data_IF_890736624358
#
_entry.id   IF_890736624358
#
_cell.length_a   1.000
_cell.length_b   1.000
_cell.length_c   1.000
_cell.angle_alpha   90.00
_cell.angle_beta   90.00
_cell.angle_gamma   90.00
#
_symmetry.space_group_name_H-M   'P 1'
#
loop_
_entity.id
_entity.type
_entity.pdbx_description
1 polymer ?
#
# COMPACT_ATOMS: atom_id res chain seq x y z
N UNK A 1 -31.63 -19.21 -17.65
CA UNK A 1 -29.84 -19.54 -18.53
C UNK A 1 -29.45 -18.75 -18.33
N UNK A 2 -28.31 -19.38 -16.85
CA UNK A 2 -27.40 -18.79 -16.06
C UNK A 2 -26.36 -18.30 -17.21
N UNK A 3 -25.54 -17.04 -17.59
CA UNK A 3 -25.59 -16.68 -18.80
C UNK A 3 -23.65 -16.60 -17.72
N UNK A 4 -22.86 -17.36 -17.83
CA UNK A 4 -21.56 -17.27 -16.95
C UNK A 4 -21.01 -16.03 -17.07
N UNK A 5 -20.50 -15.52 -15.89
CA UNK A 5 -20.04 -14.32 -15.87
C UNK A 5 -19.00 -14.02 -16.71
N UNK A 6 -19.02 -12.96 -17.73
CA UNK A 6 -17.13 -12.80 -17.88
C UNK A 6 -16.37 -12.61 -16.87
N UNK A 7 -15.02 -13.51 -17.41
CA UNK A 7 -13.52 -13.62 -16.76
C UNK A 7 -13.17 -12.08 -16.28
N UNK A 8 -12.57 -11.86 -15.47
CA UNK A 8 -12.18 -11.09 -14.24
C UNK A 8 -10.65 -10.32 -14.64
N UNK A 9 -9.88 -9.56 -14.84
CA UNK A 9 -8.45 -9.67 -15.05
C UNK A 9 -7.64 -9.16 -13.86
N UNK A 10 -7.03 -9.89 -13.32
CA UNK A 10 -6.39 -9.49 -11.76
C UNK A 10 -6.20 -8.23 -12.01
N UNK A 11 -5.17 -7.53 -12.51
CA UNK A 11 -5.28 -6.52 -12.85
C UNK A 11 -6.26 -4.96 -12.62
N UNK A 12 -7.36 -5.59 -13.41
CA UNK A 12 -8.20 -4.58 -12.78
C UNK A 12 -9.42 -4.56 -12.14
N UNK A 13 -9.13 -5.72 -11.39
CA UNK A 13 -9.18 -6.20 -9.52
C UNK A 13 -8.36 -5.44 -8.89
N UNK A 14 -7.14 -5.50 -9.14
CA UNK A 14 -5.71 -4.89 -8.53
C UNK A 14 -6.15 -3.33 -8.39
N UNK A 15 -6.48 -3.13 -9.50
CA UNK A 15 -6.65 -1.34 -10.18
C UNK A 15 -7.36 -1.24 -8.97
N UNK A 16 -8.60 -1.65 -9.24
CA UNK A 16 -9.99 -0.73 -8.73
C UNK A 16 -9.72 -0.95 -6.79
N UNK A 17 -8.71 -1.76 -6.85
CA UNK A 17 -8.12 -1.49 -5.22
C UNK A 17 -7.45 -0.52 -4.39
N UNK A 18 -6.33 -0.24 -6.04
CA UNK A 18 -5.37 0.41 -5.52
C UNK A 18 -6.19 1.83 -5.68
N UNK A 19 -6.92 2.34 -6.33
CA UNK A 19 -7.68 3.52 -6.94
C UNK A 19 -8.73 3.38 -5.51
N UNK A 20 -9.52 3.05 -4.67
CA UNK A 20 -9.70 2.97 -3.32
C UNK A 20 -8.61 2.91 -2.40
N UNK A 21 -7.62 2.41 -2.58
CA UNK A 21 -6.97 2.66 -1.23
C UNK A 21 -5.98 4.30 -1.63
N UNK A 22 -6.25 4.56 -2.87
CA UNK A 22 -5.49 5.93 -2.66
C UNK A 22 -6.27 7.17 -2.70
N UNK A 23 -7.62 6.98 -2.54
CA UNK A 23 -8.49 7.63 -2.27
C UNK A 23 -8.58 7.36 -0.60
N UNK A 24 -8.90 6.84 -0.03
CA UNK A 24 -8.43 6.47 1.55
C UNK A 24 -7.41 6.74 2.15
N UNK A 25 -6.37 7.20 1.65
CA UNK A 25 -5.14 7.57 2.18
C UNK A 25 -4.73 9.13 1.50
N UNK A 26 -5.91 9.47 0.99
CA UNK A 26 -6.01 10.95 0.62
C UNK A 26 -4.52 11.22 -0.40
N UNK A 27 -4.28 10.51 -1.05
CA UNK A 27 -3.44 10.49 -2.35
C UNK A 27 -4.10 10.84 -3.35
N UNK A 28 -3.27 11.58 -4.27
CA UNK A 28 -3.63 11.45 -5.62
C UNK A 28 -4.23 10.57 -6.29
N UNK A 29 -5.75 10.40 -7.14
CA UNK A 29 -5.63 9.49 -7.95
C UNK A 29 -5.05 8.87 -8.82
N UNK A 30 -4.74 7.39 -8.83
CA UNK A 30 -4.41 7.00 -10.07
C UNK A 30 -2.68 6.51 -9.58
N UNK A 31 -2.51 7.21 -7.90
CA UNK A 31 -0.59 7.47 -7.54
C UNK A 31 -0.51 5.92 -7.57
N UNK A 32 -1.13 4.75 -7.05
CA UNK A 32 -1.04 3.27 -7.01
C UNK A 32 -0.75 2.64 -8.48
N UNK A 33 -1.42 3.42 -9.44
CA UNK A 33 -0.95 2.74 -10.77
C UNK A 33 0.16 3.56 -11.72
N UNK A 34 0.28 4.61 -11.40
CA UNK A 34 1.74 5.46 -11.76
C UNK A 34 2.70 4.26 -11.27
N UNK A 35 2.65 4.18 -9.72
CA UNK A 35 4.16 4.00 -8.95
C UNK A 35 4.15 2.32 -9.82
N UNK A 36 2.82 1.22 -9.96
CA UNK A 36 3.04 0.03 -11.15
C UNK A 36 3.57 0.51 -12.44
N UNK A 37 3.19 1.70 -13.23
CA UNK A 37 4.29 1.75 -14.57
C UNK A 37 5.30 1.93 -14.65
N UNK A 38 5.44 3.20 -13.12
CA UNK A 38 7.11 3.64 -12.95
C UNK A 38 8.23 2.42 -12.72
N UNK A 39 7.15 1.37 -11.83
CA UNK A 39 8.35 0.84 -11.29
C UNK A 39 8.79 -0.73 -12.25
N UNK A 40 7.61 -0.80 -13.39
CA UNK A 40 7.65 -2.16 -14.67
C UNK A 40 8.70 -0.61 -15.76
N UNK A 41 8.44 -0.09 -15.90
CA UNK A 41 9.24 0.95 -16.90
C UNK A 41 11.33 0.50 -16.45
N UNK A 42 10.97 0.75 -15.03
CA UNK A 42 11.92 0.16 -14.87
C UNK A 42 12.95 -0.68 -14.77
N UNK A 43 11.70 -1.87 -14.02
CA UNK A 43 12.36 -3.57 -14.29
C UNK A 43 12.08 -3.72 -15.91
N UNK A 44 11.35 -3.26 -17.61
CA UNK A 44 12.01 -3.32 -18.15
C UNK A 44 13.79 -3.15 -18.74
N UNK A 45 13.60 -1.71 -18.44
CA UNK A 45 15.14 -1.14 -18.23
C UNK A 45 16.16 -1.82 -17.66
N UNK A 46 15.79 -2.73 -16.60
CA UNK A 46 16.68 -4.01 -15.94
C UNK A 46 16.86 -4.87 -17.06
N UNK A 47 15.93 -4.88 -17.89
CA UNK A 47 15.92 -6.35 -18.58
C UNK A 47 15.43 -7.38 -17.61
N UNK A 48 14.85 -7.66 -16.51
CA UNK A 48 14.10 -8.59 -15.88
C UNK A 48 13.28 -9.45 -16.77
N UNK A 49 13.34 -10.42 -16.42
CA UNK A 49 12.56 -11.28 -16.48
C UNK A 49 10.58 -11.03 -16.64
N UNK A 50 9.37 -11.96 -17.50
CA UNK A 50 8.72 -11.27 -17.36
C UNK A 50 7.99 -11.88 -15.73
N UNK A 51 8.05 -12.96 -15.35
CA UNK A 51 7.56 -13.69 -13.89
C UNK A 51 8.25 -12.38 -12.86
N UNK A 52 9.64 -11.70 -12.83
CA UNK A 52 9.74 -10.56 -12.06
C UNK A 52 9.12 -9.35 -12.80
N UNK A 53 8.86 -8.64 -13.78
CA UNK A 53 8.53 -7.48 -14.32
C UNK A 53 6.55 -7.97 -13.47
N UNK A 54 5.71 -9.18 -13.93
CA UNK A 54 4.65 -9.44 -13.23
C UNK A 54 4.80 -9.08 -12.07
N UNK A 55 5.53 -9.96 -10.71
CA UNK A 55 5.85 -9.51 -9.11
C UNK A 55 5.97 -8.16 -9.18
N UNK A 56 7.11 -7.23 -9.76
CA UNK A 56 6.75 -5.98 -9.63
C UNK A 56 5.74 -4.73 -9.93
N UNK A 57 5.39 -5.34 -11.04
CA UNK A 57 3.47 -4.64 -11.37
C UNK A 57 3.00 -4.29 -10.34
N UNK A 58 2.47 -6.00 -9.87
CA UNK A 58 1.94 -6.53 -8.57
C UNK A 58 1.88 -5.96 -7.69
N UNK A 59 2.66 -5.55 -7.36
CA UNK A 59 3.40 -5.06 -5.60
C UNK A 59 3.20 -3.25 -6.21
N UNK A 60 3.55 -2.83 -7.35
CA UNK A 60 2.95 -1.64 -6.94
C UNK A 60 1.81 -1.56 -7.25
N UNK A 61 0.94 -1.66 -8.01
CA UNK A 61 -0.76 -1.87 -7.70
C UNK A 61 -1.47 -2.15 -6.39
N UNK A 62 -0.45 -3.06 -5.77
CA UNK A 62 -1.30 -3.30 -4.26
C UNK A 62 -0.58 -2.61 -2.87
N UNK A 63 0.47 -1.68 -2.93
CA UNK A 63 1.20 -1.39 -2.09
C UNK A 63 0.65 -0.93 -1.20
N UNK A 64 -0.65 -0.03 -1.23
CA UNK A 64 -1.35 0.79 -0.21
C UNK A 64 -2.21 -0.34 0.33
N UNK A 65 -2.76 -1.80 -0.15
CA UNK A 65 -3.97 -2.06 0.00
C UNK A 65 -4.13 -2.89 1.42
N UNK A 66 -3.41 -2.66 2.16
CA UNK A 66 -3.08 -2.99 3.87
C UNK A 66 -3.51 -1.89 4.18
N UNK A 67 -2.64 -0.45 3.65
CA UNK A 67 -2.77 1.16 4.81
C UNK A 67 -4.57 1.23 4.81
N UNK A 68 -5.92 0.63 4.65
CA UNK A 68 -6.74 1.18 4.74
C UNK A 68 -7.48 0.21 6.53
N UNK A 69 -6.36 -0.60 6.45
CA UNK A 69 -7.31 -1.59 7.86
C UNK A 69 -6.75 -0.92 9.36
N UNK A 70 -6.48 0.05 9.39
CA UNK A 70 -5.81 0.92 10.99
C UNK A 70 -5.97 2.16 10.84
N UNK A 71 -7.47 2.90 10.15
CA UNK A 71 -7.40 4.17 10.39
C UNK A 71 -7.36 4.71 11.52
N UNK A 72 -8.14 4.17 13.28
CA UNK A 72 -7.63 4.08 14.30
C UNK A 72 -6.08 4.96 15.03
N UNK A 73 -5.46 4.01 14.43
CA UNK A 73 -4.03 4.29 14.78
C UNK A 73 -3.44 5.86 14.54
N UNK A 74 -4.03 5.58 13.21
CA UNK A 74 -3.44 6.88 12.44
C UNK A 74 -3.79 8.03 12.73
N UNK A 75 -5.43 7.84 13.08
CA UNK A 75 -6.45 9.21 13.79
C UNK A 75 -5.67 9.29 15.21
N UNK A 76 -4.92 8.51 15.95
CA UNK A 76 -4.46 8.42 17.28
C UNK A 76 -3.16 8.91 17.59
N UNK A 77 -2.40 8.89 16.31
CA UNK A 77 -1.21 9.57 16.27
C UNK A 77 -1.16 10.76 15.58
N UNK A 78 -2.24 11.04 14.83
CA UNK A 78 -2.01 12.34 13.67
C UNK A 78 -2.84 13.44 14.19
N UNK A 79 -4.54 12.90 14.40
CA UNK A 79 -5.33 13.68 14.95
C UNK A 79 -6.23 13.62 13.56
N UNK A 80 -5.75 14.68 12.76
CA UNK A 80 -6.53 15.15 11.48
C UNK A 80 -5.69 14.25 10.31
N UNK A 81 -5.79 12.51 10.27
CA UNK A 81 -5.06 11.79 9.30
C UNK A 81 -5.33 12.85 8.00
N UNK A 82 -6.29 12.77 7.51
CA UNK A 82 -6.33 13.40 5.55
C UNK A 82 -5.68 14.57 5.35
N UNK A 83 -5.60 15.36 6.78
CA UNK A 83 -4.60 16.39 6.74
C UNK A 83 -3.14 16.44 6.48
N UNK A 84 -2.83 15.31 7.45
CA UNK A 84 -1.59 14.74 7.60
C UNK A 84 -0.73 13.94 6.65
N UNK A 85 -1.67 13.12 6.11
CA UNK A 85 -1.36 11.73 5.15
C UNK A 85 -0.53 12.52 3.88
N UNK A 86 -1.22 13.21 3.53
CA UNK A 86 0.14 13.81 1.81
C UNK A 86 1.28 14.40 2.61
N UNK A 87 1.26 14.99 3.56
CA UNK A 87 2.91 15.58 4.23
C UNK A 87 3.31 14.58 4.57
N UNK A 88 3.11 13.45 5.13
CA UNK A 88 3.59 12.51 5.59
C UNK A 88 4.46 11.57 4.19
N UNK A 89 3.84 11.21 3.41
CA UNK A 89 4.00 10.57 2.04
C UNK A 89 5.12 11.23 0.93
N UNK A 90 5.52 12.89 1.60
CA UNK A 90 7.00 13.12 1.31
C UNK A 90 8.28 13.03 2.36
N UNK A 91 7.84 12.82 3.10
CA UNK A 91 8.72 12.36 4.15
C UNK A 91 9.22 10.86 4.15
N UNK A 92 10.76 11.25 4.11
CA UNK A 92 11.67 9.69 3.97
C UNK A 92 11.19 8.72 5.11
N UNK A 93 10.70 7.53 4.61
CA UNK A 93 9.85 6.22 5.60
C UNK A 93 11.29 5.79 6.02
N UNK A 94 11.09 5.90 7.54
CA UNK A 94 11.92 5.75 8.36
C UNK A 94 13.33 6.89 8.93
N UNK A 95 12.81 7.86 8.38
CA UNK A 95 13.83 8.81 8.74
C UNK A 95 13.20 9.56 9.84
N UNK A 96 13.76 9.18 11.24
CA UNK A 96 13.00 9.35 12.43
C UNK A 96 12.99 10.50 12.79
N UNK A 97 14.01 11.72 12.26
CA UNK A 97 14.13 13.03 12.24
C UNK A 97 12.86 13.67 11.20
N UNK A 98 13.17 13.33 10.26
CA UNK A 98 12.20 14.00 9.19
C UNK A 98 10.23 13.51 9.84
N UNK A 99 10.63 12.45 9.97
CA UNK A 99 9.14 11.82 10.48
C UNK A 99 8.67 13.01 12.07
N UNK A 100 9.57 13.01 12.95
CA UNK A 100 9.34 14.04 14.18
C UNK A 100 9.09 15.25 13.52
N UNK A 101 10.08 15.74 12.48
CA UNK A 101 9.42 16.98 12.19
C UNK A 101 8.62 17.44 11.47
N UNK A 102 8.13 16.46 10.71
CA UNK A 102 6.60 16.08 10.30
C UNK A 102 5.90 16.67 11.03
N UNK A 103 5.41 15.37 11.88
CA UNK A 103 4.49 15.03 13.09
C UNK A 103 4.37 16.22 13.54
N UNK A 104 5.88 17.15 14.02
CA UNK A 104 5.79 18.39 14.80
C UNK A 104 4.91 19.77 14.13
N UNK A 105 5.16 19.68 12.74
CA UNK A 105 4.37 20.75 11.79
C UNK A 105 3.02 20.16 11.84
N UNK A 106 2.53 19.10 11.43
CA UNK A 106 1.40 18.99 10.96
C UNK A 106 -0.07 17.93 12.09
N UNK A 107 0.94 17.29 13.13
CA UNK A 107 0.32 16.75 13.83
C UNK A 107 -0.34 18.20 15.26
N UNK A 108 -2.03 17.70 15.42
CA UNK A 108 -2.72 18.83 16.32
C UNK A 108 -2.50 20.05 15.70
N UNK A 109 -2.16 20.61 14.52
CA UNK A 109 -2.15 22.27 14.51
C UNK A 109 -3.74 22.83 15.01
N UNK A 110 -3.99 23.30 16.03
CA UNK A 110 -4.43 23.88 16.34
C UNK A 110 -4.88 23.26 18.25
N UNK A 111 -3.82 22.18 18.46
CA UNK A 111 -3.97 22.12 20.00
C UNK A 111 -3.55 22.50 21.08
N UNK A 112 -4.09 22.57 21.93
CA UNK A 112 -2.97 23.78 23.61
C UNK A 112 -1.41 22.77 23.62
N UNK A 113 -0.51 24.05 23.33
CA UNK A 113 0.86 23.43 23.69
C UNK A 113 1.26 22.37 24.36
N UNK A 114 0.79 21.61 25.80
CA UNK A 114 0.81 21.08 26.68
C UNK A 114 0.16 19.59 26.45
N UNK A 115 -0.98 20.16 25.72
CA UNK A 115 -1.39 18.52 25.30
C UNK A 115 -0.92 17.93 24.18
N UNK A 116 -0.21 18.70 23.14
CA UNK A 116 0.66 18.34 21.88
C UNK A 116 2.57 18.18 22.56
N UNK A 117 2.72 18.44 23.53
CA UNK A 117 3.99 18.02 24.15
C UNK A 117 3.95 16.48 25.11
N UNK A 118 2.63 16.70 25.28
CA UNK A 118 2.65 15.07 26.16
C UNK A 118 2.23 13.76 25.05
N UNK A 119 1.52 14.17 24.07
CA UNK A 119 1.32 13.58 22.74
C UNK A 119 2.94 13.17 21.76
N UNK A 120 3.82 14.13 21.69
CA UNK A 120 4.76 13.81 21.21
C UNK A 120 5.85 13.51 22.24
N UNK A 121 5.87 12.73 23.44
CA UNK A 121 6.81 12.16 24.57
C UNK A 121 5.63 10.63 24.66
N UNK A 122 4.98 10.51 24.63
CA UNK A 122 3.99 9.20 24.08
C UNK A 122 4.40 8.82 22.76
N UNK A 123 4.54 9.47 22.08
CA UNK A 123 4.65 9.09 20.55
C UNK A 123 6.23 8.74 20.55
N UNK A 124 6.89 9.06 21.52
CA UNK A 124 8.62 9.25 21.35
C UNK A 124 9.06 7.91 21.91
N UNK A 125 8.30 7.91 23.18
CA UNK A 125 8.31 6.77 24.25
C UNK A 125 7.71 5.01 24.00
N UNK A 126 6.93 5.24 23.37
CA UNK A 126 5.84 3.99 23.13
C UNK A 126 5.57 3.57 21.30
N UNK A 127 5.85 4.50 20.29
CA UNK A 127 5.17 4.59 19.80
C UNK A 127 6.18 3.89 18.10
N UNK A 128 7.20 3.70 18.93
CA UNK A 128 8.28 2.54 17.44
C UNK A 128 7.43 1.09 17.85
N UNK A 129 7.32 0.64 18.48
CA UNK A 129 7.08 -0.93 19.05
C UNK A 129 5.50 -0.84 18.56
N UNK A 130 4.49 -0.02 18.66
CA UNK A 130 2.85 0.23 18.15
C UNK A 130 3.03 0.21 16.38
N UNK A 131 4.01 1.24 15.90
CA UNK A 131 4.45 1.42 14.45
C UNK A 131 4.92 0.56 13.72
N UNK A 132 5.83 -0.79 14.56
CA UNK A 132 6.40 -1.86 13.91
C UNK A 132 4.86 -2.79 13.77
N UNK A 133 4.00 -3.33 14.36
CA UNK A 133 2.74 -4.01 14.89
C UNK A 133 2.21 -3.21 13.71
N UNK A 134 1.40 -1.86 13.24
CA UNK A 134 0.99 -1.10 12.78
C UNK A 134 1.54 -1.65 11.12
N UNK A 135 2.73 -1.61 10.42
CA UNK A 135 3.17 -1.82 9.19
C UNK A 135 3.35 -3.26 9.09
N UNK A 136 3.41 -4.08 10.27
CA UNK A 136 3.69 -6.02 10.20
C UNK A 136 1.94 -6.24 9.66
N UNK A 137 0.81 -5.06 9.98
CA UNK A 137 -0.61 -5.44 9.96
C UNK A 137 -0.80 -4.94 8.58
N UNK A 138 -0.50 -4.27 8.17
CA UNK A 138 -0.52 -3.23 6.87
C UNK A 138 -0.15 -4.90 5.47
N UNK A 139 1.42 -5.49 5.91
CA UNK A 139 1.49 -5.94 5.20
C UNK A 139 0.84 -7.17 4.87
N UNK A 140 0.78 -7.73 6.25
CA UNK A 140 -0.22 -8.89 6.38
C UNK A 140 -1.53 -8.88 5.71
N UNK A 141 -2.41 -7.65 5.67
CA UNK A 141 -3.79 -7.60 5.08
C UNK A 141 -3.49 -7.80 3.56
N UNK A 142 -2.33 -6.57 2.98
CA UNK A 142 -1.57 -6.55 1.42
C UNK A 142 -1.68 -8.37 0.90
N UNK A 143 -0.90 -9.10 1.71
CA UNK A 143 -0.48 -10.43 1.64
C UNK A 143 -1.89 -11.34 1.41
N UNK A 144 -2.45 -11.08 2.17
CA UNK A 144 -3.47 -11.96 2.04
C UNK A 144 -4.65 -11.36 1.40
N UNK A 145 -4.88 -10.42 0.86
CA UNK A 145 -5.54 -9.62 -0.39
C UNK A 145 -5.29 -10.61 -1.75
N UNK A 146 -3.52 -10.30 -1.80
CA UNK A 146 -2.87 -11.14 -2.65
C UNK A 146 -3.11 -12.49 -3.09
N UNK A 147 -2.74 -13.71 -1.93
CA UNK A 147 -2.92 -14.38 -1.92
C UNK A 147 -4.56 -14.87 -2.32
N UNK A 148 -5.89 -14.02 -1.61
CA UNK A 148 -7.07 -14.49 -2.14
C UNK A 148 -7.26 -14.30 -3.29
N UNK A 149 -6.49 -13.23 -4.14
CA UNK A 149 -6.75 -13.02 -5.51
C UNK A 149 -6.00 -13.97 -6.56
N UNK A 150 -5.63 -14.66 -5.71
CA UNK A 150 -4.65 -15.24 -6.13
C UNK A 150 -3.23 -15.03 -7.29
N UNK A 151 -2.74 -14.04 -6.75
CA UNK A 151 -1.37 -13.72 -7.21
C UNK A 151 -0.17 -14.80 -6.48
N UNK A 152 1.02 -14.52 -7.41
CA UNK A 152 1.79 -15.34 -7.26
C UNK A 152 3.13 -15.87 -5.95
N UNK A 153 3.67 -16.55 -5.38
CA UNK A 153 4.20 -16.35 -4.65
C UNK A 153 5.20 -14.92 -4.27
N UNK A 154 5.86 -15.18 -5.48
CA UNK A 154 6.77 -14.21 -4.87
C UNK A 154 6.36 -12.22 -4.94
N UNK A 155 5.03 -12.21 -5.11
CA UNK A 155 4.23 -10.78 -5.32
C UNK A 155 3.35 -11.03 -3.45
N UNK A 156 3.12 -12.38 -3.68
CA UNK A 156 3.09 -12.08 -1.90
C UNK A 156 4.20 -11.92 -0.84
N UNK A 157 5.57 -12.34 -1.43
CA UNK A 157 6.73 -12.34 -0.62
C UNK A 157 6.60 -10.73 -0.34
N UNK A 158 6.46 -9.98 -1.76
CA UNK A 158 6.74 -8.55 -1.69
C UNK A 158 5.93 -7.71 -1.00
N UNK A 159 4.69 -8.39 -0.62
CA UNK A 159 3.50 -7.44 -0.39
C UNK A 159 4.18 -7.34 0.99
N UNK A 160 4.67 -8.75 1.87
CA UNK A 160 4.79 -8.93 3.04
C UNK A 160 5.88 -7.50 3.42
N UNK A 161 6.96 -7.63 3.08
CA UNK A 161 8.20 -6.32 3.42
C UNK A 161 8.11 -4.99 2.15
N UNK A 162 6.77 -4.61 1.84
CA UNK A 162 6.57 -3.10 1.70
C UNK A 162 7.13 -1.82 2.47
N UNK A 163 7.25 -2.60 3.80
CA UNK A 163 8.00 -0.69 4.60
C UNK A 163 9.60 -1.48 4.77
N UNK A 164 9.74 -2.23 4.68
CA UNK A 164 11.35 -2.64 4.81
C UNK A 164 12.08 -1.73 3.75
N UNK A 165 13.19 -1.20 4.15
CA UNK A 165 14.04 -0.45 3.81
C UNK A 165 15.51 -0.65 3.74
N UNK A 166 16.31 0.03 2.56
CA UNK A 166 17.61 -0.74 2.08
C UNK A 166 18.54 -0.57 3.53
N UNK A 167 18.56 0.28 4.03
CA UNK A 167 19.49 0.76 5.24
C UNK A 167 19.19 -0.34 6.20
N UNK A 168 17.86 -1.22 6.55
CA UNK A 168 17.73 -2.12 7.59
C UNK A 168 16.61 -1.34 8.71
N UNK A 169 16.62 0.07 8.47
CA UNK A 169 16.21 0.82 9.42
C UNK A 169 14.21 1.04 8.86
N UNK A 170 13.68 -0.03 7.99
CA UNK A 170 12.68 -0.49 7.74
C UNK A 170 11.91 -0.86 8.78
N UNK A 171 10.68 -1.59 8.29
CA UNK A 171 9.71 -2.17 9.37
C UNK A 171 8.96 -3.45 8.68
N UNK A 172 8.84 -4.84 9.53
CA UNK A 172 9.41 -4.65 11.32
C UNK A 172 10.30 -4.14 10.90
N UNK A 173 11.80 -4.51 10.21
CA UNK A 173 13.27 -4.38 10.26
C UNK A 173 13.71 -5.46 9.95
N UNK A 174 12.86 -6.60 8.99
CA UNK A 174 13.88 -7.97 9.46
C UNK A 174 14.63 -8.03 8.54
N UNK A 175 14.62 -7.45 7.20
CA UNK A 175 15.33 -7.60 5.96
C UNK A 175 16.13 -6.16 5.76
N UNK A 176 16.82 -6.18 5.29
CA UNK A 176 18.25 -5.10 4.48
C UNK A 176 19.05 -5.05 3.27
N UNK A 177 19.15 -4.53 2.48
CA UNK A 177 20.00 -4.77 1.34
C UNK A 177 19.23 -5.14 0.41
N UNK A 178 20.08 -5.96 -0.47
CA UNK A 178 19.68 -7.21 -0.97
C UNK A 178 19.03 -7.99 -1.14
N UNK A 179 18.74 -8.11 0.85
CA UNK A 179 17.90 -9.33 1.04
C UNK A 179 16.59 -9.03 0.94
N UNK A 180 15.87 -7.66 0.76
CA UNK A 180 14.58 -6.74 -0.01
C UNK A 180 14.01 -7.50 -1.10
N UNK A 181 13.18 -7.78 -1.57
CA UNK A 181 12.92 -8.37 -2.81
C UNK A 181 12.80 -7.53 -3.79
N UNK A 182 13.25 -7.57 -4.89
CA UNK A 182 13.76 -6.31 -6.14
C UNK A 182 12.33 -6.16 -6.50
N UNK A 183 11.38 -6.74 -6.19
CA UNK A 183 10.16 -5.78 -6.47
C UNK A 183 9.74 -4.64 -5.12
N UNK A 184 10.11 -4.82 -4.36
CA UNK A 184 10.24 -4.23 -3.16
C UNK A 184 10.44 -2.82 -3.96
N UNK A 185 11.97 -3.03 -3.80
CA UNK A 185 13.42 -2.21 -4.11
C UNK A 185 12.88 -0.93 -5.43
N UNK A 186 12.24 -1.66 -6.56
CA UNK A 186 11.48 -1.07 -7.64
C UNK A 186 10.55 -0.36 -7.59
N UNK A 187 9.63 -0.56 -6.78
CA UNK A 187 8.27 -0.15 -6.03
C UNK A 187 9.01 1.17 -4.99
N UNK A 188 9.71 0.84 -4.35
CA UNK A 188 9.75 2.23 -3.30
C UNK A 188 10.50 3.49 -4.32
N UNK A 189 11.36 3.06 -5.28
CA UNK A 189 11.48 3.83 -5.89
C UNK A 189 10.69 4.77 -6.83
N UNK A 190 9.84 4.08 -6.88
CA UNK A 190 8.78 4.38 -8.57
C UNK A 190 7.52 5.13 -7.25
N UNK A 191 7.38 4.89 -6.25
CA UNK A 191 6.77 5.34 -5.39
C UNK A 191 7.11 7.10 -4.94
N UNK A 192 8.31 7.03 -4.35
CA UNK A 192 9.26 8.16 -4.45
C UNK A 192 9.12 9.60 -5.58
N UNK A 193 9.56 8.86 -6.87
CA UNK A 193 9.68 9.49 -7.79
C UNK A 193 8.37 10.52 -8.14
N UNK A 194 7.15 9.05 -7.90
CA UNK A 194 5.52 9.56 -8.55
C UNK A 194 4.99 10.85 -7.69
N UNK A 195 5.58 10.32 -6.15
CA UNK A 195 5.03 11.41 -5.64
C UNK A 195 6.14 12.77 -5.69
N UNK A 196 7.24 12.80 -5.65
CA UNK A 196 7.90 14.33 -6.11
C UNK A 196 7.77 14.46 -7.03
N UNK A 197 7.39 14.12 -8.17
CA UNK A 197 7.26 14.58 -9.77
C UNK A 197 6.32 15.20 -9.64
N UNK A 198 4.54 14.74 -8.70
CA UNK A 198 3.53 15.13 -8.72
C UNK A 198 3.19 16.75 -8.06
N UNK A 199 4.59 16.99 -7.12
CA UNK A 199 4.27 17.90 -6.02
C UNK A 199 5.60 19.28 -6.72
N UNK A 200 6.90 18.87 -8.00
CA UNK A 200 7.47 19.79 -8.21
C UNK A 200 8.21 19.14 -9.96
N UNK A 201 7.56 17.99 -10.17
CA UNK A 201 8.30 17.79 -11.59
C UNK A 201 9.44 16.67 -11.73
N UNK A 202 9.73 16.35 -12.70
CA UNK A 202 10.70 15.12 -13.19
C UNK A 202 12.09 15.97 -11.74
N UNK A 203 12.54 17.37 -11.87
CA UNK A 203 14.30 17.44 -11.60
C UNK A 203 13.76 17.86 -9.75
N UNK A 204 12.30 17.46 -9.20
CA UNK A 204 12.39 17.11 -7.69
C UNK A 204 12.09 15.73 -7.26
N UNK A 205 12.06 14.75 -8.12
CA UNK A 205 11.81 13.51 -8.32
C UNK A 205 13.67 12.86 -8.04
N UNK A 206 14.13 13.72 -9.51
CA UNK A 206 15.27 13.13 -9.22
C UNK A 206 16.42 13.51 -7.90
N UNK A 207 16.40 14.76 -7.62
CA UNK A 207 16.75 15.21 -6.29
C UNK A 207 16.41 14.59 -5.27
N UNK A 208 15.59 13.97 -4.87
CA UNK A 208 14.74 13.54 -3.99
C UNK A 208 15.17 11.92 -4.04
N UNK A 209 15.22 10.87 -5.01
CA UNK A 209 15.92 10.06 -5.01
C UNK A 209 16.85 9.85 -4.86
N UNK A 210 17.76 10.88 -5.29
CA UNK A 210 18.97 10.83 -5.10
C UNK A 210 20.07 11.20 -3.36
N UNK A 211 19.13 11.57 -3.00
CA UNK A 211 19.07 12.29 -1.60
C UNK A 211 18.72 11.02 -0.76
N UNK A 212 17.59 9.90 -1.01
CA UNK A 212 17.54 8.74 -0.31
C UNK A 212 18.37 7.51 -0.90
N UNK A 213 18.67 7.23 -1.85
CA UNK A 213 20.08 6.71 -1.88
C UNK A 213 20.70 6.33 -0.99
N UNK A 214 20.74 4.82 -1.11
CA UNK A 214 21.61 4.05 -0.05
C UNK A 214 21.05 4.10 1.20
N UNK A 215 20.16 4.91 1.95
CA UNK A 215 19.73 5.04 3.12
C UNK A 215 18.04 4.33 2.47
N UNK A 216 16.97 4.93 2.60
CA UNK A 216 16.02 4.00 2.53
C UNK A 216 16.03 3.39 0.93
N UNK A 217 16.32 4.16 -0.54
CA UNK A 217 16.13 3.19 -1.59
C UNK A 217 17.47 2.92 -2.16
N UNK A 218 17.47 2.19 -2.67
CA UNK A 218 18.42 1.04 -3.59
C UNK A 218 19.47 1.91 -4.04
N UNK A 219 20.28 2.13 -3.75
CA UNK A 219 21.20 2.93 -4.97
C UNK A 219 21.34 2.67 -6.16
N UNK A 220 21.19 0.64 -6.80
CA UNK A 220 21.45 0.73 -7.81
C UNK A 220 19.78 0.85 -8.70
N UNK A 221 18.76 0.66 -8.19
CA UNK A 221 17.48 0.72 -8.63
C UNK A 221 17.44 2.77 -8.62
N UNK A 222 17.96 3.33 -8.05
CA UNK A 222 18.06 4.60 -7.89
C UNK A 222 18.63 5.15 -9.56
N UNK A 223 19.90 4.45 -9.24
CA UNK A 223 21.20 5.17 -10.58
C UNK A 223 20.34 4.99 -11.84
N UNK A 224 19.58 3.14 -12.11
CA UNK A 224 18.99 3.05 -13.05
C UNK A 224 17.66 3.58 -13.32
N UNK A 225 16.41 4.30 -12.30
CA UNK A 225 15.52 5.10 -12.74
C UNK A 225 16.22 6.26 -13.13
N UNK A 226 17.43 7.15 -12.62
CA UNK A 226 17.44 8.07 -12.84
C UNK A 226 18.61 8.19 -14.39
N UNK A 227 18.60 6.88 -15.00
CA UNK A 227 19.56 7.29 -16.51
C UNK A 227 18.75 7.03 -17.50
N UNK A 228 17.51 6.67 -17.30
CA UNK A 228 16.42 6.94 -18.00
C UNK A 228 15.53 8.34 -17.95
N UNK A 229 16.07 9.26 -17.67
CA UNK A 229 15.95 10.89 -17.93
C UNK A 229 14.17 10.66 -17.74
N UNK A 230 12.97 11.53 -18.18
CA UNK A 230 12.22 11.57 -18.30
C UNK A 230 11.07 10.75 -19.06
N UNK A 231 12.20 9.56 -19.55
CA UNK A 231 11.04 8.52 -20.36
C UNK A 231 10.29 8.01 -19.37
N UNK A 232 10.76 7.72 -18.12
CA UNK A 232 9.97 6.53 -17.26
C UNK A 232 8.10 7.45 -16.93
N UNK A 233 8.39 8.75 -17.32
CA UNK A 233 7.00 9.90 -16.68
C UNK A 233 5.99 10.35 -17.41
N UNK A 234 6.70 9.55 -19.14
CA UNK A 234 5.80 10.04 -20.58
C UNK A 234 4.21 9.19 -20.48
N UNK A 235 3.95 10.12 -20.55
CA UNK A 235 1.98 9.70 -20.61
C UNK A 235 1.44 9.67 -19.73
N UNK A 236 2.51 9.77 -18.06
CA UNK A 236 1.34 10.20 -17.04
C UNK A 236 1.35 11.16 -16.87
N UNK A 237 0.80 12.37 -17.41
CA UNK A 237 0.04 13.76 -17.40
C UNK A 237 -0.99 13.32 -18.08
N UNK A 238 -1.45 12.52 -18.82
CA UNK A 238 -2.54 12.14 -19.22
C UNK A 238 -4.02 12.40 -17.65
N UNK A 239 -5.13 13.18 -18.36
CA UNK A 239 -6.10 12.89 -17.34
C UNK A 239 -6.61 11.81 -16.32
N UNK A 240 -6.18 10.06 -17.15
CA UNK A 240 -6.46 9.11 -16.52
C UNK A 240 -5.50 8.33 -17.30
N UNK A 241 -4.38 7.55 -16.20
CA UNK A 241 -3.68 5.99 -16.96
C UNK A 241 -4.28 5.22 -16.67
N UNK A 242 -5.47 4.98 -16.45
CA UNK A 242 -6.12 3.30 -15.96
C UNK A 242 -5.98 2.08 -17.27
N UNK A 243 -6.07 2.98 -18.63
CA UNK A 243 -6.08 1.94 -19.96
C UNK A 243 -4.32 2.17 -20.20
N UNK A 244 -3.25 2.43 -19.57
CA UNK A 244 -2.29 2.50 -19.93
C UNK A 244 -1.57 1.39 -19.16
N UNK A 245 -2.36 1.67 -17.92
CA UNK A 245 -1.58 0.77 -17.01
C UNK A 245 -1.93 -0.52 -17.19
N UNK A 246 -3.24 -0.87 -17.41
CA UNK A 246 -3.85 -2.26 -17.92
C UNK A 246 -3.22 -2.89 -18.69
N UNK A 247 -3.04 -1.64 -20.12
CA UNK A 247 -2.06 -1.93 -20.72
C UNK A 247 -0.66 -2.64 -21.17
N UNK A 248 0.15 -2.40 -20.01
CA UNK A 248 1.67 -2.27 -19.34
C UNK A 248 1.76 -3.92 -18.63
N UNK A 249 0.53 -4.09 -18.22
CA UNK A 249 0.55 -6.00 -17.33
C UNK A 249 1.37 -6.81 -18.26
N UNK A 250 2.26 -7.15 -17.49
CA UNK A 250 3.44 -8.12 -18.46
C UNK A 250 2.65 -9.50 -18.27
N UNK A 251 3.38 -10.38 -19.33
CA UNK A 251 3.06 -11.77 -19.42
C UNK A 251 1.47 -12.26 -19.73
N UNK A 252 1.62 -13.52 -19.72
CA UNK A 252 0.31 -14.34 -19.57
C UNK A 252 -0.75 -13.38 -18.63
N UNK A 253 -1.63 -12.07 -19.03
CA UNK A 253 -2.58 -12.02 -18.19
C UNK A 253 -3.47 -12.66 -17.68
N UNK A 254 -3.37 -12.69 -16.03
CA UNK A 254 -4.28 -13.77 -15.00
C UNK A 254 -5.78 -13.66 -15.29
N UNK A 255 -6.37 -14.37 -15.27
CA UNK A 255 -8.49 -13.69 -15.76
C UNK A 255 -8.67 -14.97 -14.34
N UNK A 256 -9.73 -14.02 -13.27
CA UNK A 256 -10.64 -14.74 -12.61
C UNK A 256 -11.63 -14.91 -13.39
N UNK A 257 -12.66 -16.62 -13.17
CA UNK A 257 -13.08 -17.04 -13.83
C UNK A 257 -13.45 -18.48 -13.00
N UNK A 258 -14.73 -18.68 -12.70
CA UNK A 258 -15.76 -19.35 -12.45
C UNK A 258 -15.88 -19.09 -10.40
N UNK A 259 -15.11 -20.41 -9.56
CA UNK A 259 -15.22 -20.43 -8.33
C UNK A 259 -13.62 -19.14 -7.85
N UNK A 260 -13.08 -19.08 -8.61
CA UNK A 260 -12.00 -18.56 -9.03
C UNK A 260 -12.01 -16.48 -8.50
N UNK A 261 -13.29 -16.32 -9.74
CA UNK A 261 -14.04 -15.23 -9.57
C UNK A 261 -14.68 -14.88 -8.33
N UNK A 262 -15.58 -15.84 -7.87
CA UNK A 262 -16.25 -15.66 -6.46
C UNK A 262 -15.40 -15.20 -5.11
N UNK A 263 -13.64 -16.00 -5.29
CA UNK A 263 -12.86 -15.85 -4.13
C UNK A 263 -12.28 -14.58 -4.26
N UNK A 264 -11.88 -13.87 -5.88
CA UNK A 264 -11.24 -12.80 -5.90
C UNK A 264 -12.71 -11.45 -5.50
N UNK A 265 -13.66 -11.60 -5.79
CA UNK A 265 -15.01 -10.69 -5.25
C UNK A 265 -15.42 -10.53 -3.72
N UNK A 266 -15.21 -11.74 -3.41
CA UNK A 266 -15.35 -12.03 -1.84
C UNK A 266 -14.37 -11.05 -1.10
N UNK A 267 -12.57 -11.26 -1.78
CA UNK A 267 -11.72 -10.71 -1.04
C UNK A 267 -11.83 -9.44 -1.35
N UNK A 268 -12.54 -8.57 -2.43
CA UNK A 268 -12.43 -7.13 -2.66
C UNK A 268 -13.74 -6.70 -1.80
N UNK A 269 -14.91 -7.64 -1.76
CA UNK A 269 -15.71 -7.41 -0.58
C UNK A 269 -15.29 -7.24 1.11
N UNK A 270 -14.56 -7.81 1.30
CA UNK A 270 -13.93 -7.73 2.87
C UNK A 270 -12.82 -7.05 2.76
N UNK A 271 -12.00 -6.73 1.89
CA UNK A 271 -11.50 -4.89 1.59
C UNK A 271 -12.50 -3.71 2.18
N UNK A 272 -13.48 -3.87 1.01
CA UNK A 272 -14.53 -2.90 1.72
C UNK A 272 -15.05 -2.64 3.24
N UNK A 273 -15.36 -3.92 3.84
CA UNK A 273 -15.76 -4.63 5.09
C UNK A 273 -14.68 -3.94 5.97
N UNK A 274 -13.42 -4.42 5.97
CA UNK A 274 -12.51 -3.75 6.79
C UNK A 274 -12.99 -2.62 7.34
N UNK A 275 -13.07 -1.72 5.96
CA UNK A 275 -13.22 -0.25 6.30
C UNK A 275 -14.83 0.44 6.81
N UNK A 276 -15.43 -0.65 6.82
CA UNK A 276 -17.37 -0.61 7.85
C UNK A 276 -17.20 -0.98 8.57
N UNK A 277 -16.27 -2.50 9.00
CA UNK A 277 -16.25 -2.81 10.19
C UNK A 277 -15.80 -1.51 11.89
N UNK A 278 -14.98 -0.59 11.14
CA UNK A 278 -14.12 0.19 11.84
C UNK A 278 -14.47 1.06 12.11
N UNK A 279 -15.24 1.87 10.97
CA UNK A 279 -16.61 2.37 11.44
C UNK A 279 -17.96 2.14 12.71
N UNK A 280 -17.93 0.72 12.54
CA UNK A 280 -18.96 0.33 13.26
C UNK A 280 -18.57 -0.03 14.50
N UNK A 281 -17.07 -0.39 14.78
CA UNK A 281 -16.44 -0.18 16.06
C UNK A 281 -16.04 0.88 16.68
N UNK A 282 -16.30 1.97 16.08
CA UNK A 282 -15.79 3.25 16.31
C UNK A 282 -17.07 3.88 17.41
N UNK A 283 -18.19 2.64 16.70
CA UNK A 283 -20.00 3.05 17.02
C UNK A 283 -19.74 2.57 18.35
N UNK A 284 -19.63 1.76 18.34
CA UNK A 284 -20.30 -0.13 19.31
C UNK A 284 -18.94 -0.11 20.50
N UNK A 285 -17.56 0.65 20.17
CA UNK A 285 -16.69 0.24 21.23
C UNK A 285 -16.37 -1.50 21.46
N UNK A 286 -16.45 -2.27 20.66
CA UNK A 286 -16.00 -3.08 20.49
C UNK A 286 -14.57 -3.15 19.76
N UNK A 287 -13.52 -4.09 21.05
CA UNK A 287 -12.54 -4.31 20.50
C UNK A 287 -11.80 -5.07 19.39
N UNK A 288 -11.00 -4.87 18.88
CA UNK A 288 -10.05 -5.31 17.44
C UNK A 288 -9.85 -6.86 17.68
N UNK A 289 -9.91 -7.31 18.90
CA UNK A 289 -10.03 -8.66 18.41
C UNK A 289 -10.93 -9.47 17.93
N UNK A 290 -11.67 -9.50 17.30
CA UNK A 290 -12.56 -9.94 16.93
C UNK A 290 -12.33 -9.80 15.34
N UNK A 291 -11.60 -9.34 14.88
CA UNK A 291 -11.22 -8.63 13.53
C UNK A 291 -10.35 -9.65 12.73
N UNK A 292 -9.15 -10.39 13.89
CA UNK A 292 -8.95 -11.75 13.52
C UNK A 292 -9.31 -13.05 12.73
N UNK A 293 -11.16 -13.66 13.84
CA UNK A 293 -11.58 -14.40 13.59
C UNK A 293 -12.11 -14.69 12.17
N UNK A 294 -12.55 -13.52 11.38
CA UNK A 294 -13.29 -13.00 10.38
C UNK A 294 -12.09 -13.46 9.02
N UNK A 295 -10.98 -13.44 9.37
CA UNK A 295 -10.44 -14.23 7.87
C UNK A 295 -9.78 -15.42 8.32
N UNK A 296 -10.29 -16.28 9.00
CA UNK A 296 -9.69 -17.54 9.09
C UNK A 296 -11.20 -18.25 8.10
N UNK A 297 -10.09 -19.39 6.93
CA UNK A 297 -10.21 -19.50 5.99
C UNK A 297 -11.44 -20.52 6.47
N UNK A 298 -12.45 -20.69 5.78
CA UNK A 298 -13.75 -21.41 5.96
C UNK A 298 -13.52 -23.32 5.75
N UNK A 299 -13.07 -23.56 6.65
CA UNK A 299 -13.41 -25.19 6.74
C UNK A 299 -14.39 -25.39 6.95
N UNK A 300 -15.21 -25.78 5.46
CA UNK A 300 -17.11 -26.25 5.49
C UNK A 300 -16.94 -26.69 6.40
N UNK A 301 -18.21 -26.12 7.58
CA UNK A 301 -19.60 -26.82 7.98
C UNK A 301 -20.39 -25.50 8.48
N UNK A 302 -21.65 -25.62 8.58
CA UNK A 302 -22.08 -24.67 9.36
C UNK A 302 -23.03 -23.65 8.81
N UNK A 303 -23.84 -23.41 8.17
CA UNK A 303 -24.84 -22.24 8.00
C UNK A 303 -25.67 -21.93 8.72
N UNK A 304 -25.01 -20.90 10.04
CA UNK A 304 -25.74 -20.84 11.09
C UNK A 304 -25.42 -19.75 11.89
N UNK A 305 -24.54 -19.15 11.92
CA UNK A 305 -23.89 -17.75 12.27
C UNK A 305 -23.65 -16.56 12.12
N UNK A 306 -23.99 -16.37 10.63
CA UNK A 306 -24.19 -15.17 10.26
C UNK A 306 -25.53 -14.18 10.08
N UNK A 307 -26.85 -15.47 10.74
CA UNK A 307 -28.00 -15.15 10.73
C UNK A 307 -28.35 -14.07 11.83
N UNK A 308 -27.55 -14.32 13.10
CA UNK A 308 -27.50 -14.12 14.35
C UNK A 308 -27.15 -12.56 14.65
N UNK A 309 -26.18 -12.21 13.80
CA UNK A 309 -25.55 -11.14 13.92
C UNK A 309 -26.29 -10.05 13.42
N UNK A 310 -26.69 -10.13 12.59
CA UNK A 310 -27.55 -9.61 11.88
C UNK A 310 -28.58 -8.81 12.76
N UNK A 311 -29.51 -9.79 13.23
CA UNK A 311 -30.67 -9.54 14.34
C UNK A 311 -30.64 -8.99 15.37
N UNK A 312 -29.54 -8.95 15.83
CA UNK A 312 -28.85 -7.82 17.30
C UNK A 312 -28.81 -6.70 17.03
N UNK A 313 -28.72 -6.25 15.43
CA UNK A 313 -28.16 -4.39 15.20
C UNK A 313 -29.96 -3.99 15.14
N UNK A 314 -30.84 -4.26 14.81
CA UNK A 314 -31.95 -3.50 14.80
C UNK A 314 -32.75 -3.62 16.62
#
# INVERSE_FOLDING_TARGET
MNVPAPPLRLAEAAGVLSLATDLAMGQPLEHGLRTAVLALRTARAMGLSEDEQVTVYYTGLLHFAGCTAESEIDARFFGNEMAARPRMMTVARGSRLELVATAMRTAHAGSAPLARAAMMARAAFGGIAEFRKWAASHCDVARLLGSRMGLSGPVQQALRHLYERWDGNGMPGELRGAQLPLAVRLMQVAQDADVACQYGGPALAAGTLTRRAGSGLDPDAVRIFLSLGDAPYKGLDAPSIWDDAMDAEPGPQPVAAGARLDECLSAMADFADLKSIQRLYRKTGLSTRAGATLFAPSTGSSGGQASDLCRRAR
#
